data_IF_722354930492
#
_entry.id   IF_722354930492
#
_cell.length_a   1.000
_cell.length_b   1.000
_cell.length_c   1.000
_cell.angle_alpha   90.00
_cell.angle_beta   90.00
_cell.angle_gamma   90.00
#
_symmetry.space_group_name_H-M   'P 1'
#
loop_
_entity.id
_entity.type
_entity.pdbx_description
1 polymer ?
#
# COMPACT_ATOMS: atom_id res chain seq x y z
N UNK A 1 0.11 55.94 61.29
CA UNK A 1 0.77 54.87 60.69
C UNK A 1 2.38 55.39 60.93
N UNK A 2 3.41 54.60 61.94
CA UNK A 2 4.32 55.49 62.01
C UNK A 2 5.31 54.68 60.85
N UNK A 3 6.19 55.27 60.27
CA UNK A 3 7.17 55.12 59.06
C UNK A 3 8.07 54.18 59.18
N UNK A 4 8.42 53.77 60.15
CA UNK A 4 9.03 52.37 60.28
C UNK A 4 8.03 51.26 60.07
N UNK A 5 6.62 51.32 60.74
CA UNK A 5 5.87 50.13 60.28
C UNK A 5 5.72 49.59 59.08
N UNK A 6 5.63 50.94 58.02
CA UNK A 6 5.40 51.08 56.75
C UNK A 6 6.82 50.43 55.76
N UNK A 7 8.08 50.60 56.26
CA UNK A 7 9.23 50.17 55.89
C UNK A 7 9.32 48.59 56.30
N UNK A 8 9.17 48.38 57.49
CA UNK A 8 9.09 46.69 57.79
C UNK A 8 8.05 45.88 56.97
N UNK A 9 6.79 46.48 56.42
CA UNK A 9 5.84 45.68 56.33
C UNK A 9 6.22 45.63 54.64
N UNK A 10 6.64 46.64 54.12
CA UNK A 10 7.16 46.37 52.51
C UNK A 10 8.37 45.67 52.24
N UNK A 11 9.46 45.55 53.69
CA UNK A 11 10.41 44.31 53.45
C UNK A 11 10.01 43.03 53.11
N UNK A 12 8.98 42.63 54.43
CA UNK A 12 8.69 41.47 54.42
C UNK A 12 7.75 40.53 53.07
N UNK A 13 7.23 41.72 52.47
CA UNK A 13 6.57 41.70 51.32
C UNK A 13 7.39 41.06 50.14
N UNK A 14 8.48 41.84 50.47
CA UNK A 14 9.67 41.75 49.13
C UNK A 14 10.30 39.90 49.26
N UNK A 15 10.48 40.21 50.67
CA UNK A 15 11.52 38.76 51.12
C UNK A 15 10.57 37.99 50.74
N UNK A 16 9.18 37.50 50.64
CA UNK A 16 8.13 36.45 50.37
C UNK A 16 8.05 36.22 49.33
N UNK A 17 7.85 37.12 48.21
CA UNK A 17 7.94 37.23 46.81
C UNK A 17 9.55 36.83 46.39
N UNK A 18 10.28 37.02 46.55
CA UNK A 18 11.71 36.65 46.81
C UNK A 18 12.03 35.05 46.75
N UNK A 19 11.37 34.21 48.02
CA UNK A 19 11.30 33.56 48.38
C UNK A 19 10.25 32.42 47.55
N UNK A 20 9.33 32.95 47.13
CA UNK A 20 8.35 32.34 45.94
C UNK A 20 8.97 32.19 44.66
N UNK A 21 9.69 33.11 44.30
CA UNK A 21 10.72 32.99 42.88
C UNK A 21 11.63 32.17 43.18
N UNK A 22 12.16 32.25 44.12
CA UNK A 22 13.40 30.62 44.43
C UNK A 22 12.56 29.54 44.27
N UNK A 23 11.78 29.35 44.81
CA UNK A 23 10.99 28.20 44.92
C UNK A 23 10.25 27.64 43.19
N UNK A 24 10.02 28.66 42.96
CA UNK A 24 9.27 28.24 40.99
C UNK A 24 10.17 28.29 40.41
N UNK A 25 11.48 28.64 40.51
CA UNK A 25 13.04 28.78 39.79
C UNK A 25 13.15 27.26 39.83
N UNK A 26 13.52 26.58 41.06
CA UNK A 26 13.71 25.04 41.76
C UNK A 26 12.84 24.24 40.95
N UNK A 27 11.38 24.26 41.18
CA UNK A 27 10.82 23.75 40.19
C UNK A 27 10.71 23.73 39.12
N UNK A 28 10.60 24.83 38.21
CA UNK A 28 11.14 24.51 36.99
C UNK A 28 12.39 24.11 36.35
N UNK A 29 13.49 24.44 36.68
CA UNK A 29 14.48 23.64 36.19
C UNK A 29 14.42 21.95 37.11
N UNK A 30 13.96 21.74 37.75
CA UNK A 30 13.71 20.26 38.17
C UNK A 30 12.76 19.63 37.19
N UNK A 31 11.75 20.18 36.58
CA UNK A 31 10.60 19.64 35.40
C UNK A 31 11.56 19.68 34.45
N UNK A 32 12.45 20.57 33.81
CA UNK A 32 12.82 20.81 32.45
C UNK A 32 14.20 19.80 32.67
N UNK A 33 14.64 19.40 33.61
CA UNK A 33 15.77 18.46 33.61
C UNK A 33 14.97 17.03 33.46
N UNK A 34 14.04 16.75 34.46
CA UNK A 34 13.62 15.60 34.19
C UNK A 34 12.78 15.15 32.93
N UNK A 35 11.89 16.10 32.35
CA UNK A 35 11.25 16.23 30.60
C UNK A 35 12.34 15.90 29.87
N UNK A 36 13.36 16.86 29.61
CA UNK A 36 14.74 16.77 28.51
C UNK A 36 15.26 15.47 29.18
N UNK A 37 15.63 14.72 30.42
CA UNK A 37 15.73 13.58 30.51
C UNK A 37 15.23 12.02 29.79
N UNK A 38 13.00 12.69 29.79
CA UNK A 38 12.61 11.70 29.12
C UNK A 38 12.83 11.62 27.51
N UNK A 39 12.67 13.14 26.83
CA UNK A 39 13.27 13.25 25.68
C UNK A 39 13.91 12.40 25.34
N UNK A 40 15.56 12.51 25.90
CA UNK A 40 16.70 12.08 25.46
C UNK A 40 16.25 10.72 25.49
N UNK A 41 15.94 9.81 26.32
CA UNK A 41 15.82 8.73 26.24
C UNK A 41 14.86 8.18 24.76
N UNK A 42 13.78 8.54 25.46
CA UNK A 42 13.01 8.64 23.58
C UNK A 42 13.56 8.66 22.60
N UNK A 43 14.71 9.73 22.28
CA UNK A 43 15.16 9.72 21.00
C UNK A 43 16.42 8.69 21.03
N UNK A 44 17.06 7.96 22.08
CA UNK A 44 17.80 6.71 22.38
C UNK A 44 17.15 5.54 21.68
N UNK A 45 15.84 4.91 22.34
CA UNK A 45 15.31 4.08 21.71
C UNK A 45 14.91 3.98 20.81
N UNK A 46 14.45 5.52 19.93
CA UNK A 46 13.88 4.97 18.91
C UNK A 46 14.81 4.97 17.90
N UNK A 47 16.13 5.69 18.16
CA UNK A 47 17.49 5.14 17.21
C UNK A 47 17.46 3.91 17.11
N UNK A 48 17.50 3.13 18.08
CA UNK A 48 17.99 1.75 18.38
C UNK A 48 16.90 0.81 17.86
N UNK A 49 15.74 1.32 17.99
CA UNK A 49 14.68 0.74 17.23
C UNK A 49 14.89 0.70 15.66
N UNK A 50 14.41 1.72 14.89
CA UNK A 50 14.55 2.39 13.54
C UNK A 50 16.16 1.80 13.37
N UNK A 51 16.89 1.56 14.03
CA UNK A 51 18.87 1.24 13.12
C UNK A 51 19.02 2.27 12.58
N UNK A 52 18.68 3.23 12.51
CA UNK A 52 18.96 4.70 11.69
C UNK A 52 19.67 5.66 12.26
N UNK A 53 20.01 7.00 11.61
CA UNK A 53 21.05 8.01 12.26
C UNK A 53 20.44 9.20 12.37
N UNK A 54 18.64 9.09 11.90
CA UNK A 54 18.16 10.32 11.84
C UNK A 54 17.72 11.23 13.39
N UNK A 55 17.88 10.55 14.65
CA UNK A 55 17.69 10.53 15.80
C UNK A 55 19.30 11.30 16.43
N UNK A 56 20.20 11.62 15.66
CA UNK A 56 21.75 11.49 15.79
C UNK A 56 21.89 13.02 16.40
N UNK A 57 21.19 13.93 15.82
CA UNK A 57 21.10 15.12 15.94
C UNK A 57 20.41 15.87 16.94
N UNK A 58 18.72 14.83 17.30
CA UNK A 58 17.99 15.37 18.45
C UNK A 58 18.59 14.60 19.66
N UNK A 59 19.91 13.98 19.90
CA UNK A 59 20.04 13.21 20.85
C UNK A 59 21.36 14.54 21.54
N UNK A 60 22.14 14.61 20.36
CA UNK A 60 22.94 15.41 20.39
C UNK A 60 22.38 16.92 21.10
N UNK A 61 21.45 17.71 20.67
CA UNK A 61 20.78 19.09 20.84
C UNK A 61 20.18 18.09 22.42
N UNK A 62 19.73 17.56 22.76
CA UNK A 62 18.92 16.95 24.35
C UNK A 62 20.31 17.07 25.34
N UNK A 63 21.59 16.26 24.74
CA UNK A 63 22.57 16.24 25.96
C UNK A 63 22.85 17.93 26.22
N UNK A 64 23.05 18.66 25.12
CA UNK A 64 23.47 19.90 25.38
C UNK A 64 22.77 20.78 26.65
N UNK A 65 21.08 20.19 25.85
CA UNK A 65 20.22 21.04 26.34
C UNK A 65 20.20 20.40 28.37
N UNK A 66 20.20 19.15 28.47
CA UNK A 66 20.51 18.70 29.41
C UNK A 66 21.84 19.57 30.16
N UNK A 67 22.61 19.20 29.98
CA UNK A 67 23.95 19.93 30.70
C UNK A 67 23.88 21.21 30.64
N UNK A 68 22.97 22.28 30.08
CA UNK A 68 22.65 23.56 30.39
C UNK A 68 21.93 23.86 31.36
N UNK A 69 21.02 23.04 31.45
CA UNK A 69 19.73 22.87 32.62
C UNK A 69 20.23 22.52 33.97
N UNK A 70 21.25 21.30 33.86
CA UNK A 70 21.75 21.24 35.28
C UNK A 70 23.27 21.98 35.54
N UNK A 71 23.60 22.74 34.91
CA UNK A 71 24.14 24.36 34.77
C UNK A 71 23.19 25.09 35.76
N UNK A 72 22.54 25.48 35.24
CA UNK A 72 21.64 26.58 35.77
C UNK A 72 20.58 26.24 37.07
N UNK A 73 20.48 24.96 37.11
CA UNK A 73 20.16 24.23 38.65
C UNK A 73 21.12 24.73 39.71
N UNK A 74 22.19 24.26 39.64
CA UNK A 74 23.29 24.44 40.27
C UNK A 74 23.31 26.61 40.31
N UNK A 75 23.40 26.73 39.58
CA UNK A 75 23.56 28.35 40.05
C UNK A 75 21.99 28.98 40.69
N UNK A 76 20.69 28.07 40.63
CA UNK A 76 19.20 28.58 41.11
C UNK A 76 19.81 28.02 42.87
N UNK A 77 20.31 26.77 43.07
CA UNK A 77 20.79 26.29 44.08
C UNK A 77 21.88 27.29 45.30
N UNK A 78 22.43 27.96 44.63
CA UNK A 78 23.76 28.55 44.84
C UNK A 78 22.46 30.14 45.04
N UNK A 79 21.80 30.29 44.67
CA UNK A 79 21.29 32.02 44.56
C UNK A 79 19.94 31.81 46.23
N UNK A 80 19.74 30.33 46.26
CA UNK A 80 18.62 30.31 47.05
C UNK A 80 19.50 29.90 48.53
N UNK A 81 20.74 29.79 48.36
CA UNK A 81 21.72 29.16 49.91
C UNK A 81 22.43 31.10 50.04
N UNK A 82 22.23 31.85 49.38
CA UNK A 82 22.28 33.14 49.69
C UNK A 82 21.68 33.73 50.90
N UNK A 83 21.94 33.72 51.69
CA UNK A 83 21.60 34.52 53.23
C UNK A 83 20.66 35.81 52.92
N UNK A 84 19.71 36.05 53.69
CA UNK A 84 18.80 37.06 53.38
C UNK A 84 19.28 38.76 54.12
N UNK A 85 20.63 38.59 53.59
CA UNK A 85 21.77 40.04 53.83
C UNK A 85 21.10 41.00 53.02
N UNK A 86 20.35 41.62 53.34
CA UNK A 86 19.65 42.50 52.36
C UNK A 86 19.34 42.37 51.20
N UNK A 87 18.23 42.88 50.51
CA UNK A 87 17.77 43.29 48.97
C UNK A 87 18.26 44.28 48.58
N UNK A 88 20.01 43.91 48.33
CA UNK A 88 20.70 43.92 47.65
C UNK A 88 20.54 44.51 46.70
N UNK A 89 20.79 45.45 45.47
CA UNK A 89 20.24 45.58 44.15
C UNK A 89 21.16 44.45 43.39
N UNK A 90 22.13 43.78 44.06
CA UNK A 90 22.82 42.32 42.89
C UNK A 90 22.24 41.36 43.33
N UNK A 91 21.35 41.03 44.08
CA UNK A 91 20.44 39.95 44.46
C UNK A 91 19.50 39.85 43.56
N UNK A 92 18.75 41.13 43.40
CA UNK A 92 17.53 41.16 42.38
C UNK A 92 18.61 41.08 41.10
N UNK A 93 19.71 41.47 40.82
CA UNK A 93 20.20 41.12 39.29
C UNK A 93 20.30 39.71 39.18
N UNK A 94 20.91 38.90 40.22
CA UNK A 94 21.24 37.94 40.11
C UNK A 94 19.87 37.18 39.71
N UNK A 95 19.11 37.09 40.63
CA UNK A 95 17.73 36.57 40.38
C UNK A 95 16.83 36.30 38.88
N UNK A 96 16.88 38.07 38.00
CA UNK A 96 16.61 38.56 36.89
C UNK A 96 17.15 37.73 36.29
N UNK A 97 19.11 37.72 36.21
CA UNK A 97 19.58 36.64 35.10
C UNK A 97 19.06 35.47 34.94
N UNK A 98 19.06 34.59 35.84
CA UNK A 98 18.63 33.08 36.58
C UNK A 98 17.43 33.20 35.64
N UNK A 99 16.23 33.81 36.12
CA UNK A 99 15.07 33.76 35.13
C UNK A 99 14.92 34.42 33.58
N UNK A 100 15.80 35.01 33.28
CA UNK A 100 16.02 34.92 31.40
C UNK A 100 16.89 34.15 31.48
N UNK A 101 17.73 33.20 31.77
CA UNK A 101 18.09 31.91 31.41
C UNK A 101 17.01 31.10 31.63
N UNK A 102 16.57 30.86 32.57
CA UNK A 102 15.41 29.77 32.64
C UNK A 102 14.17 29.98 31.97
N UNK A 103 14.14 31.18 30.93
CA UNK A 103 13.33 31.38 29.83
C UNK A 103 13.96 30.83 28.35
N UNK A 104 14.67 30.99 28.32
CA UNK A 104 15.62 30.74 26.90
C UNK A 104 15.89 29.26 27.24
N UNK A 105 16.06 28.18 28.61
CA UNK A 105 16.45 27.31 28.39
C UNK A 105 14.87 26.05 28.44
N UNK A 106 13.78 27.27 28.56
CA UNK A 106 12.16 26.66 28.00
C UNK A 106 11.66 26.88 26.53
N UNK A 107 12.21 27.59 26.36
CA UNK A 107 11.93 27.91 24.67
C UNK A 107 13.02 26.63 23.75
N UNK A 108 14.24 26.56 24.42
CA UNK A 108 14.95 25.88 23.69
C UNK A 108 14.35 23.78 23.73
N UNK A 109 13.90 23.66 25.35
CA UNK A 109 13.37 22.92 25.72
C UNK A 109 12.39 22.11 24.72
N UNK A 110 11.23 23.25 24.38
CA UNK A 110 9.92 23.13 23.58
C UNK A 110 10.68 22.72 21.80
N UNK A 111 11.75 24.03 21.29
CA UNK A 111 12.00 23.62 20.23
C UNK A 111 12.14 22.33 20.21
N UNK A 112 13.06 21.71 21.09
CA UNK A 112 13.94 20.26 21.22
C UNK A 112 13.14 19.20 20.91
N UNK A 113 11.99 19.39 21.58
CA UNK A 113 10.45 18.15 21.56
C UNK A 113 10.10 18.41 20.40
N UNK A 114 9.91 19.68 19.58
CA UNK A 114 8.92 20.01 18.29
C UNK A 114 10.31 19.35 17.49
N UNK A 115 11.49 19.57 17.53
CA UNK A 115 12.19 18.62 16.36
C UNK A 115 12.20 17.50 16.02
N UNK A 116 12.29 16.91 17.86
CA UNK A 116 12.09 15.18 18.05
C UNK A 116 10.88 14.61 17.26
N UNK A 117 10.11 15.37 17.61
CA UNK A 117 8.49 15.08 17.54
C UNK A 117 8.57 15.07 15.44
N UNK A 118 9.34 16.20 14.84
CA UNK A 118 8.46 16.34 13.24
C UNK A 118 9.63 14.84 12.98
N UNK A 119 10.93 14.78 13.24
CA UNK A 119 11.49 14.07 13.15
C UNK A 119 10.90 12.42 13.45
N UNK A 120 10.54 12.28 14.48
CA UNK A 120 9.37 11.10 14.70
C UNK A 120 8.31 10.43 13.66
N UNK A 121 7.89 11.71 13.03
CA UNK A 121 6.70 11.89 12.10
C UNK A 121 7.20 11.31 10.77
N UNK A 122 8.49 11.95 10.44
CA UNK A 122 8.65 11.77 8.98
C UNK A 122 9.22 10.55 9.23
N UNK A 123 9.99 10.10 9.97
CA UNK A 123 10.61 8.53 9.84
C UNK A 123 9.44 7.42 10.17
N UNK A 124 8.76 7.65 10.90
CA UNK A 124 7.68 6.49 11.04
C UNK A 124 6.58 6.61 9.72
N UNK A 125 6.34 7.81 9.16
CA UNK A 125 5.74 8.07 7.80
C UNK A 125 6.70 7.20 6.60
N UNK A 126 7.95 7.77 6.43
CA UNK A 126 8.83 6.64 5.56
C UNK A 126 9.15 5.45 5.89
N UNK A 127 8.77 4.83 6.82
CA UNK A 127 9.04 3.24 6.79
C UNK A 127 7.94 2.73 7.09
N UNK A 128 6.28 3.07 7.31
CA UNK A 128 4.96 3.29 6.85
C UNK A 128 4.87 2.31 5.39
N UNK A 129 5.25 4.23 4.16
CA UNK A 129 5.05 3.73 3.05
C UNK A 129 6.12 2.82 2.77
N UNK A 130 7.30 2.80 2.82
CA UNK A 130 8.08 1.86 2.46
C UNK A 130 7.79 0.30 2.39
N UNK A 131 7.40 0.51 3.78
CA UNK A 131 6.60 -1.08 4.10
C UNK A 131 4.99 -1.27 3.21
N UNK A 132 4.63 -0.20 2.73
CA UNK A 132 3.03 -0.73 1.69
C UNK A 132 3.47 -0.93 0.55
N UNK A 133 4.58 -0.33 -0.01
CA UNK A 133 5.25 -0.43 -1.28
C UNK A 133 5.62 -1.60 -1.43
N UNK A 134 6.47 -2.26 -0.68
CA UNK A 134 6.89 -3.63 -0.79
C UNK A 134 5.69 -4.68 -0.74
N UNK A 135 4.43 -4.62 0.34
CA UNK A 135 3.38 -5.32 0.12
C UNK A 135 2.19 -5.24 -1.10
N UNK A 136 2.80 -4.35 -2.03
CA UNK A 136 2.12 -3.95 -3.14
C UNK A 136 2.90 -4.51 -4.17
N UNK A 137 4.27 -4.71 -4.80
CA UNK A 137 5.12 -5.10 -5.19
C UNK A 137 5.11 -6.93 -5.13
N UNK A 138 5.04 -7.34 -3.76
CA UNK A 138 4.65 -8.85 -3.60
C UNK A 138 2.94 -9.36 -4.40
N UNK A 139 2.07 -7.97 -4.09
CA UNK A 139 0.68 -8.81 -4.53
C UNK A 139 0.89 -8.17 -5.82
N UNK A 140 1.34 -7.70 -6.61
CA UNK A 140 1.59 -7.05 -8.01
C UNK A 140 2.11 -8.83 -9.06
N UNK A 141 3.44 -9.53 -8.01
CA UNK A 141 4.27 -10.42 -8.53
C UNK A 141 3.60 -11.59 -8.39
N UNK A 142 2.41 -11.74 -7.44
CA UNK A 142 1.72 -12.99 -7.22
C UNK A 142 0.26 -12.61 -8.41
N UNK A 143 -0.26 -11.26 -8.50
CA UNK A 143 -1.17 -11.57 -9.74
C UNK A 143 -0.48 -11.67 -11.16
N UNK A 144 0.66 -11.09 -11.49
CA UNK A 144 1.37 -11.59 -12.72
C UNK A 144 1.57 -13.22 -12.47
N UNK A 145 2.19 -13.84 -11.53
CA UNK A 145 2.62 -15.34 -11.71
C UNK A 145 1.09 -16.08 -11.94
N UNK A 146 0.11 -15.74 -11.52
CA UNK A 146 -1.21 -15.91 -11.66
C UNK A 146 -1.97 -15.78 -13.23
N UNK A 147 -1.64 -14.68 -13.64
CA UNK A 147 -1.87 -14.37 -15.21
C UNK A 147 -1.22 -14.96 -15.67
N UNK A 148 0.39 -15.32 -15.88
CA UNK A 148 0.95 -16.15 -16.66
C UNK A 148 0.63 -17.41 -16.61
N UNK A 149 0.68 -18.04 -15.73
CA UNK A 149 0.23 -19.69 -15.56
C UNK A 149 -1.53 -19.71 -16.17
N UNK A 150 -2.39 -18.78 -16.12
CA UNK A 150 -3.25 -19.08 -16.26
C UNK A 150 -3.29 -18.64 -18.00
N UNK A 151 -2.41 -18.09 -18.41
CA UNK A 151 -1.79 -17.94 -19.98
C UNK A 151 -2.03 -19.08 -20.43
N UNK A 152 -0.56 -19.92 -19.70
CA UNK A 152 0.04 -21.54 -19.78
C UNK A 152 -0.89 -22.42 -20.26
N UNK A 153 -1.75 -22.42 -19.54
CA UNK A 153 -2.73 -23.18 -19.26
C UNK A 153 -4.02 -23.07 -20.63
N UNK A 154 -4.58 -22.12 -20.49
CA UNK A 154 -5.82 -21.78 -22.02
C UNK A 154 -4.55 -21.53 -23.24
N UNK A 155 -3.22 -21.37 -23.20
CA UNK A 155 -2.59 -21.85 -24.21
C UNK A 155 -2.32 -23.64 -24.91
N UNK A 156 -2.23 -24.40 -23.39
CA UNK A 156 -2.14 -25.75 -23.75
C UNK A 156 -3.73 -26.29 -23.81
N UNK A 157 -5.18 -25.46 -23.33
CA UNK A 157 -6.01 -26.15 -24.06
C UNK A 157 -6.33 -25.82 -25.27
N UNK A 158 -5.90 -24.98 -25.76
CA UNK A 158 -6.23 -24.68 -27.20
C UNK A 158 -5.39 -25.10 -28.02
N UNK A 159 -4.38 -25.62 -27.61
CA UNK A 159 -3.31 -26.94 -28.39
C UNK A 159 -4.09 -28.20 -28.73
N UNK A 160 -4.59 -28.56 -27.64
CA UNK A 160 -5.56 -29.69 -27.50
C UNK A 160 -6.92 -29.78 -28.23
N UNK A 161 -7.37 -28.20 -28.32
CA UNK A 161 -8.75 -28.06 -29.04
C UNK A 161 -8.33 -27.74 -30.42
N UNK A 162 -7.13 -27.62 -31.11
CA UNK A 162 -6.25 -27.87 -32.28
C UNK A 162 -6.46 -28.93 -33.18
N UNK A 163 -5.78 -29.39 -31.96
CA UNK A 163 -5.34 -31.34 -32.29
C UNK A 163 -6.71 -32.06 -32.70
N UNK A 164 -8.16 -31.77 -31.70
CA UNK A 164 -9.67 -32.31 -31.99
C UNK A 164 -10.25 -31.92 -32.87
N UNK A 165 -10.12 -30.68 -33.53
CA UNK A 165 -10.66 -30.43 -34.52
C UNK A 165 -10.22 -30.69 -36.04
N UNK A 166 -8.82 -30.83 -35.79
CA UNK A 166 -7.82 -31.60 -37.22
C UNK A 166 -8.42 -33.03 -37.22
N UNK A 167 -8.61 -33.80 -36.13
CA UNK A 167 -8.79 -35.18 -36.58
C UNK A 167 -10.49 -35.21 -36.83
N UNK A 168 -11.20 -34.34 -36.24
CA UNK A 168 -12.34 -34.22 -36.53
C UNK A 168 -12.70 -34.35 -37.83
N UNK A 169 -11.80 -32.82 -38.57
CA UNK A 169 -11.87 -32.74 -40.30
C UNK A 169 -11.16 -34.30 -40.96
N UNK A 170 -10.50 -34.85 -40.47
CA UNK A 170 -9.83 -35.82 -41.18
C UNK A 170 -10.84 -37.04 -40.77
N UNK A 171 -11.82 -37.41 -40.64
CA UNK A 171 -13.14 -38.02 -40.25
C UNK A 171 -13.75 -37.62 -40.94
N UNK A 172 -14.11 -36.56 -41.11
CA UNK A 172 -15.48 -36.09 -41.93
C UNK A 172 -14.75 -35.85 -43.87
N UNK A 173 -13.72 -36.18 -43.61
CA UNK A 173 -13.23 -35.99 -44.91
C UNK A 173 -13.34 -37.78 -45.51
N UNK A 174 -12.85 -38.23 -44.65
CA UNK A 174 -12.93 -39.73 -44.72
C UNK A 174 -14.24 -40.48 -44.83
N UNK A 175 -15.35 -40.09 -43.78
CA UNK A 175 -16.62 -40.34 -44.13
C UNK A 175 -17.04 -39.78 -45.52
N UNK A 176 -16.78 -38.69 -45.98
CA UNK A 176 -17.22 -38.13 -47.47
C UNK A 176 -17.08 -38.96 -48.70
N UNK A 177 -15.91 -39.65 -48.47
CA UNK A 177 -15.12 -40.68 -49.58
C UNK A 177 -15.79 -41.88 -49.55
N UNK A 178 -16.48 -42.29 -48.05
CA UNK A 178 -16.67 -43.60 -48.26
C UNK A 178 -18.59 -43.18 -48.37
N UNK A 179 -19.00 -42.56 -48.27
CA UNK A 179 -20.26 -41.89 -48.81
C UNK A 179 -20.27 -42.13 -50.47
N UNK A 180 -19.13 -41.28 -50.69
CA UNK A 180 -19.26 -41.33 -52.52
C UNK A 180 -18.46 -42.70 -52.94
N UNK A 181 -18.28 -43.30 -52.37
CA UNK A 181 -17.98 -45.16 -52.64
C UNK A 181 -19.17 -45.92 -52.76
N UNK A 182 -19.45 -45.67 -51.79
CA UNK A 182 -20.95 -46.51 -51.51
C UNK A 182 -22.11 -46.15 -52.67
N UNK A 183 -22.27 -44.56 -52.57
CA UNK A 183 -23.11 -44.64 -53.77
C UNK A 183 -22.12 -44.86 -55.58
N UNK A 184 -21.18 -44.46 -55.83
CA UNK A 184 -20.80 -45.57 -56.99
C UNK A 184 -21.05 -46.99 -56.97
N UNK A 185 -21.17 -47.63 -55.87
CA UNK A 185 -21.33 -49.09 -55.54
C UNK A 185 -22.62 -49.56 -55.67
N UNK A 186 -23.40 -48.54 -55.14
CA UNK A 186 -25.35 -48.91 -55.48
C UNK A 186 -25.81 -48.12 -57.23
N UNK A 187 -24.95 -47.37 -57.87
CA UNK A 187 -24.99 -46.82 -58.88
C UNK A 187 -24.74 -47.99 -60.39
N UNK A 188 -23.53 -49.01 -59.45
CA UNK A 188 -23.19 -49.95 -60.02
C UNK A 188 -23.86 -51.39 -60.11
N UNK A 189 -25.27 -51.21 -59.66
CA UNK A 189 -26.28 -52.41 -58.98
C UNK A 189 -27.85 -52.40 -60.44
N UNK A 190 -27.55 -51.08 -60.15
CA UNK A 190 -29.15 -50.98 -60.68
C UNK A 190 -29.19 -51.31 -62.80
N UNK A 191 -29.00 -52.09 -62.95
CA UNK A 191 -29.43 -53.12 -64.18
C UNK A 191 -29.57 -53.97 -64.27
N UNK A 192 -31.36 -54.24 -64.04
CA UNK A 192 -32.23 -55.25 -64.21
C UNK A 192 -33.80 -55.02 -64.32
N UNK A 193 -34.33 -54.72 -65.38
CA UNK A 193 -35.86 -54.17 -65.29
C UNK A 193 -36.54 -55.26 -65.32
N UNK A 194 -37.61 -55.67 -64.11
CA UNK A 194 -38.45 -56.53 -64.65
C UNK A 194 -40.10 -56.06 -63.97
N UNK A 195 -40.82 -56.05 -65.40
CA UNK A 195 -42.12 -55.81 -65.11
C UNK A 195 -43.13 -56.84 -64.31
N UNK A 196 -43.84 -56.98 -63.83
CA UNK A 196 -45.35 -57.04 -63.26
C UNK A 196 -46.55 -57.39 -62.33
N UNK A 197 -47.36 -56.61 -63.02
CA UNK A 197 -48.51 -56.57 -62.60
C UNK A 197 -49.21 -57.05 -60.74
N UNK A 198 -50.39 -56.09 -60.62
CA UNK A 198 -51.56 -56.64 -59.96
C UNK A 198 -52.04 -57.44 -58.30
N UNK A 199 -52.21 -57.44 -57.45
CA UNK A 199 -53.47 -57.29 -56.99
C UNK A 199 -53.89 -56.45 -55.75
N UNK A 200 -55.16 -55.84 -56.07
CA UNK A 200 -55.72 -55.80 -54.53
C UNK A 200 -55.62 -56.05 -53.00
N UNK A 201 -55.55 -55.75 -52.10
CA UNK A 201 -56.25 -55.23 -50.94
C UNK A 201 -56.52 -54.20 -50.54
N UNK A 202 -57.82 -53.34 -49.90
CA UNK A 202 -58.46 -52.35 -49.41
C UNK A 202 -57.91 -52.76 -48.16
N UNK A 203 -57.43 -51.19 -47.29
CA UNK A 203 -58.19 -50.84 -46.29
C UNK A 203 -57.29 -49.16 -46.05
N UNK A 204 -58.15 -48.13 -45.74
CA UNK A 204 -58.09 -47.13 -45.39
C UNK A 204 -56.70 -46.09 -44.83
N UNK A 205 -57.16 -44.72 -45.15
CA UNK A 205 -56.88 -43.45 -44.37
C UNK A 205 -55.88 -42.64 -45.16
N UNK A 206 -56.39 -41.49 -45.42
CA UNK A 206 -55.13 -40.55 -45.39
C UNK A 206 -54.38 -39.58 -46.14
N UNK A 207 -55.46 -39.73 -47.71
CA UNK A 207 -54.71 -38.10 -48.52
C UNK A 207 -54.50 -36.89 -47.89
N UNK A 208 -53.43 -36.33 -48.03
CA UNK A 208 -52.88 -34.69 -48.31
C UNK A 208 -52.52 -34.47 -47.56
N UNK A 209 -50.98 -33.66 -47.25
CA UNK A 209 -50.29 -33.16 -47.91
C UNK A 209 -49.04 -32.76 -48.20
N UNK A 210 -48.43 -31.61 -49.03
CA UNK A 210 -46.92 -31.75 -48.93
C UNK A 210 -47.09 -30.68 -47.89
N UNK A 211 -45.59 -30.93 -47.10
CA UNK A 211 -44.45 -29.74 -47.21
C UNK A 211 -43.28 -30.20 -47.27
N UNK A 212 -42.67 -29.20 -48.04
CA UNK A 212 -41.19 -29.21 -47.72
C UNK A 212 -40.14 -29.38 -46.65
N UNK A 213 -39.70 -30.45 -46.04
CA UNK A 213 -38.35 -30.38 -44.90
C UNK A 213 -37.34 -29.95 -46.58
N UNK A 214 -37.04 -28.79 -46.39
CA UNK A 214 -35.81 -27.75 -46.48
C UNK A 214 -35.23 -27.99 -45.51
N UNK A 215 -33.43 -29.38 -45.71
CA UNK A 215 -32.72 -29.74 -44.65
C UNK A 215 -32.39 -28.04 -44.85
N UNK A 216 -32.82 -26.87 -44.11
CA UNK A 216 -32.11 -26.11 -42.79
C UNK A 216 -31.10 -26.92 -41.78
N UNK A 217 -29.93 -27.06 -42.63
CA UNK A 217 -28.94 -27.77 -41.96
C UNK A 217 -28.09 -26.88 -41.31
N UNK A 218 -28.64 -26.72 -39.94
CA UNK A 218 -28.11 -26.18 -38.64
C UNK A 218 -27.16 -26.23 -38.95
N UNK A 219 -25.83 -25.29 -38.36
CA UNK A 219 -24.90 -24.56 -38.88
C UNK A 219 -24.54 -25.62 -37.95
N UNK A 220 -23.77 -26.72 -38.54
CA UNK A 220 -23.11 -27.71 -37.36
C UNK A 220 -21.90 -27.04 -36.37
N UNK A 221 -22.36 -27.30 -35.08
CA UNK A 221 -21.32 -27.08 -34.07
C UNK A 221 -19.99 -27.07 -34.03
N UNK A 222 -19.30 -27.78 -35.39
CA UNK A 222 -18.09 -27.26 -35.79
C UNK A 222 -17.75 -26.16 -36.06
N UNK A 223 -18.87 -25.44 -37.22
CA UNK A 223 -18.48 -24.35 -37.60
C UNK A 223 -18.18 -23.24 -36.11
N UNK A 224 -19.37 -23.50 -35.47
CA UNK A 224 -19.59 -22.09 -34.44
C UNK A 224 -17.94 -22.49 -33.59
N UNK A 225 -17.86 -23.33 -33.28
CA UNK A 225 -16.17 -24.02 -32.91
C UNK A 225 -14.91 -23.21 -33.56
N UNK A 226 -15.06 -23.38 -34.94
CA UNK A 226 -13.92 -22.78 -36.00
C UNK A 226 -14.11 -21.36 -36.11
N UNK A 227 -15.15 -20.91 -36.30
CA UNK A 227 -14.91 -19.89 -35.97
C UNK A 227 -14.72 -19.00 -34.93
N UNK A 228 -14.80 -19.15 -33.53
CA UNK A 228 -14.65 -18.98 -32.22
C UNK A 228 -13.30 -18.92 -31.98
N UNK A 229 -12.63 -19.84 -33.16
CA UNK A 229 -11.22 -20.76 -32.71
C UNK A 229 -10.57 -19.35 -33.67
N UNK A 230 -10.79 -18.73 -34.73
CA UNK A 230 -10.06 -17.86 -35.48
C UNK A 230 -10.13 -16.46 -35.31
N UNK A 231 -11.35 -16.14 -34.19
CA UNK A 231 -12.02 -14.81 -33.50
C UNK A 231 -10.26 -14.81 -32.22
N UNK A 232 -10.62 -15.89 -32.05
CA UNK A 232 -9.18 -15.91 -30.61
C UNK A 232 -7.47 -15.75 -31.27
N UNK A 233 -7.68 -16.78 -32.35
CA UNK A 233 -5.96 -16.87 -32.97
C UNK A 233 -5.72 -15.09 -33.17
N UNK A 234 -6.88 -14.89 -34.28
CA UNK A 234 -6.47 -13.21 -34.42
C UNK A 234 -6.11 -12.38 -33.38
N UNK A 235 -7.23 -12.42 -32.38
CA UNK A 235 -7.21 -11.00 -30.94
C UNK A 235 -5.91 -11.76 -30.47
N UNK A 236 -5.14 -13.10 -30.38
CA UNK A 236 -3.94 -12.94 -29.45
C UNK A 236 -2.83 -12.41 -30.63
N UNK A 237 -2.58 -12.63 -31.87
CA UNK A 237 -1.88 -12.10 -32.56
C UNK A 237 -2.00 -10.24 -32.37
N UNK A 238 -2.66 -9.78 -32.67
CA UNK A 238 -3.08 -8.07 -31.96
C UNK A 238 -2.68 -7.93 -30.82
N UNK A 239 -2.98 -8.52 -29.43
CA UNK A 239 -1.93 -8.14 -28.27
C UNK A 239 -0.55 -8.51 -28.21
N UNK A 240 0.26 -9.28 -28.88
CA UNK A 240 1.35 -9.55 -28.65
C UNK A 240 1.93 -8.62 -29.34
N UNK A 241 1.50 -7.58 -30.71
CA UNK A 241 1.98 -6.80 -31.33
C UNK A 241 1.99 -5.01 -30.59
N UNK A 242 0.69 -5.37 -29.93
CA UNK A 242 0.71 -4.22 -28.65
C UNK A 242 1.39 -4.16 -27.81
N UNK A 243 1.86 -5.83 -27.11
CA UNK A 243 2.88 -5.43 -26.00
C UNK A 243 4.27 -5.09 -26.54
N UNK A 244 4.55 -5.31 -27.43
CA UNK A 244 5.70 -5.14 -28.22
C UNK A 244 6.15 -3.03 -28.29
N UNK A 245 5.06 -2.86 -28.48
CA UNK A 245 5.17 -0.96 -28.71
C UNK A 245 4.68 -0.12 -27.12
N UNK A 246 4.53 -0.65 -25.66
CA UNK A 246 4.46 -0.18 -24.95
C UNK A 246 5.92 -0.17 -24.01
N UNK A 247 7.01 -0.34 -24.98
CA UNK A 247 8.36 -0.68 -23.95
C UNK A 247 9.24 0.94 -24.58
N UNK A 248 8.80 1.48 -25.18
CA UNK A 248 9.87 2.97 -24.90
C UNK A 248 9.11 4.19 -24.40
N UNK A 249 8.86 4.21 -23.21
CA UNK A 249 9.25 5.41 -22.57
C UNK A 249 8.83 5.71 -20.74
N UNK A 250 9.97 5.63 -20.20
CA UNK A 250 10.36 5.98 -18.97
C UNK A 250 11.52 5.55 -18.33
N UNK A 251 12.61 6.37 -19.28
CA UNK A 251 13.84 7.00 -18.45
C UNK A 251 13.84 8.08 -17.82
N UNK A 252 14.55 8.28 -16.85
CA UNK A 252 14.24 8.77 -15.39
C UNK A 252 14.35 10.14 -15.61
#
# INVERSE_FOLDING_TARGET
>A
MDKNEVLQSQGNQTKNVMQEIKEEYTKTADFLEEHTGIQLNIAEELKDEMKNKDFDANIEELKALKEEITGLKAEIKRLNEMENIGLSSLIVRDIKTVGNTLINLQEKAVGSIKHLYDNMKHQLSYNLTKAQEKFMQMKIGIVKGLVNSMQDFIKAQQRKLDTCLEKLDNLSVEIQKDEEKLEKDSANKEQTPIEKKEQNTKEKENQEENVEEKSEKKPSVLKKLKENQQKIKKEEKVRDVKAHKKDKGMEM
#
